data_IF_963985251929
#
_entry.id   IF_963985251929
#
_cell.length_a   1.000
_cell.length_b   1.000
_cell.length_c   1.000
_cell.angle_alpha   90.00
_cell.angle_beta   90.00
_cell.angle_gamma   90.00
#
_symmetry.space_group_name_H-M   'P 1'
#
loop_
_entity.id
_entity.type
_entity.pdbx_description
1 polymer ?
#
# COMPACT_ATOMS: atom_id res chain seq x y z
N UNK A 1 -21.45 12.65 28.30
CA UNK A 1 -21.34 10.99 28.03
C UNK A 1 -22.06 10.89 26.65
N UNK A 2 -22.53 11.87 25.50
CA UNK A 2 -22.98 11.53 24.20
C UNK A 2 -21.86 11.91 23.52
N UNK A 3 -20.91 13.04 24.17
CA UNK A 3 -20.23 13.48 23.50
C UNK A 3 -18.88 12.62 23.02
N UNK A 4 -18.32 11.39 24.22
CA UNK A 4 -17.85 10.57 24.19
C UNK A 4 -18.35 9.24 23.48
N UNK A 5 -19.62 9.11 23.22
CA UNK A 5 -20.10 8.36 22.10
C UNK A 5 -20.31 8.55 20.61
N UNK A 6 -20.05 9.93 20.49
CA UNK A 6 -19.60 10.49 19.21
C UNK A 6 -18.39 10.27 18.69
N UNK A 7 -17.18 11.09 19.08
CA UNK A 7 -15.73 10.40 18.89
C UNK A 7 -15.57 8.90 18.88
N UNK A 8 -16.35 7.96 19.09
CA UNK A 8 -16.37 6.69 19.30
C UNK A 8 -16.87 6.28 17.56
N UNK A 9 -17.82 6.27 17.41
CA UNK A 9 -18.55 6.20 15.93
C UNK A 9 -17.82 7.18 14.82
N UNK A 10 -17.09 7.85 14.99
CA UNK A 10 -16.30 8.67 13.72
C UNK A 10 -15.00 8.03 13.79
N UNK A 11 -14.21 7.48 14.86
CA UNK A 11 -12.92 6.22 15.00
C UNK A 11 -13.16 5.31 14.04
N UNK A 12 -14.56 5.28 13.07
CA UNK A 12 -14.43 4.08 12.37
C UNK A 12 -14.68 4.42 10.66
N UNK A 13 -14.92 5.54 10.34
CA UNK A 13 -14.85 6.05 9.14
C UNK A 13 -13.45 6.44 8.76
N UNK A 14 -12.95 5.35 7.59
CA UNK A 14 -11.63 5.18 6.63
C UNK A 14 -10.98 6.70 6.50
N UNK A 15 -12.18 7.40 5.83
CA UNK A 15 -11.91 8.93 5.80
C UNK A 15 -11.59 9.90 6.78
N UNK A 16 -11.95 9.89 7.80
CA UNK A 16 -11.45 10.78 8.78
C UNK A 16 -10.01 10.10 9.43
N UNK A 17 -9.62 8.62 9.27
CA UNK A 17 -8.31 8.64 9.77
C UNK A 17 -7.19 9.07 8.58
N UNK A 18 -7.48 8.88 7.50
CA UNK A 18 -6.94 9.41 6.28
C UNK A 18 -6.71 11.08 6.52
N UNK A 19 -7.92 11.70 6.67
CA UNK A 19 -7.56 13.26 6.57
C UNK A 19 -7.17 13.37 7.78
N UNK A 20 -6.97 12.80 8.80
CA UNK A 20 -6.30 13.12 10.13
C UNK A 20 -4.44 12.96 9.87
N UNK A 21 -4.16 11.57 9.42
CA UNK A 21 -3.05 11.32 8.93
C UNK A 21 -2.32 12.40 8.05
N UNK A 22 -3.56 13.16 7.02
CA UNK A 22 -2.75 13.85 6.23
C UNK A 22 -2.18 15.57 7.32
N UNK A 23 -3.33 15.46 7.68
CA UNK A 23 -3.18 16.52 8.78
C UNK A 23 -1.32 16.70 9.54
N UNK A 24 -1.82 15.57 10.21
CA UNK A 24 -0.72 15.42 10.72
C UNK A 24 0.72 15.53 10.12
N UNK A 25 0.36 14.86 9.07
CA UNK A 25 1.63 15.12 7.86
C UNK A 25 2.37 16.19 7.47
N UNK A 26 1.09 16.69 7.34
CA UNK A 26 1.95 18.45 7.03
C UNK A 26 2.32 19.36 8.08
N UNK A 27 1.62 19.08 9.39
CA UNK A 27 2.50 19.62 10.07
C UNK A 27 3.67 19.03 10.92
N UNK A 28 4.33 18.05 10.07
CA UNK A 28 5.17 17.24 10.48
C UNK A 28 5.48 16.51 11.49
N UNK A 29 4.48 15.88 12.08
CA UNK A 29 3.57 14.88 13.13
C UNK A 29 4.00 13.25 12.43
N UNK A 30 5.11 13.06 11.95
CA UNK A 30 5.29 11.79 11.75
C UNK A 30 4.73 10.80 12.26
N UNK A 31 4.67 10.59 13.23
CA UNK A 31 4.44 9.31 14.07
C UNK A 31 2.77 9.65 14.27
N UNK A 32 2.43 10.58 14.58
CA UNK A 32 0.92 10.34 14.53
C UNK A 32 0.22 10.48 13.42
N UNK A 33 1.18 11.11 12.09
CA UNK A 33 0.43 10.10 10.79
C UNK A 33 0.03 8.92 10.56
N UNK A 34 1.57 8.43 11.27
CA UNK A 34 1.76 6.53 10.83
C UNK A 34 0.55 5.65 11.54
N UNK A 35 0.18 6.91 12.90
CA UNK A 35 -0.77 6.20 14.05
C UNK A 35 -2.36 6.19 13.60
N UNK A 36 -2.87 7.39 13.14
CA UNK A 36 -3.66 7.25 12.71
C UNK A 36 -4.16 6.58 11.32
N UNK A 37 -3.21 5.69 10.16
CA UNK A 37 -3.44 5.02 9.23
C UNK A 37 -3.09 3.45 10.11
N UNK A 38 -2.83 3.06 10.79
CA UNK A 38 -2.85 1.68 11.13
C UNK A 38 -4.08 1.46 12.01
N UNK A 39 -5.08 2.34 12.73
CA UNK A 39 -6.29 2.56 12.79
C UNK A 39 -7.53 2.36 11.56
N UNK A 40 -6.79 2.33 10.25
CA UNK A 40 -7.62 2.91 8.91
C UNK A 40 -7.74 1.19 8.30
N UNK A 41 -6.95 -0.06 9.12
CA UNK A 41 -7.54 -1.31 8.70
C UNK A 41 -8.76 -1.76 8.93
N UNK A 42 -9.77 -1.52 7.36
CA UNK A 42 -11.11 -2.12 7.96
C UNK A 42 -11.20 -3.36 7.44
N UNK A 43 -11.73 -4.03 7.77
CA UNK A 43 -11.86 -5.90 7.36
C UNK A 43 -11.93 -6.12 5.63
N UNK A 44 -12.58 -5.23 4.62
CA UNK A 44 -12.89 -5.05 3.76
C UNK A 44 -11.19 -5.34 2.25
N UNK A 45 -11.43 -6.44 1.66
CA UNK A 45 -10.30 -6.67 0.58
C UNK A 45 -10.16 -5.15 -0.51
N UNK A 46 -11.59 -5.15 -0.79
CA UNK A 46 -11.45 -3.49 -1.55
C UNK A 46 -10.85 -2.48 -0.81
N UNK A 47 -10.48 -1.96 0.62
CA UNK A 47 -9.76 -0.84 1.11
C UNK A 47 -8.47 -1.56 1.46
N UNK A 48 -8.23 -2.95 1.32
CA UNK A 48 -6.84 -2.94 1.41
C UNK A 48 -6.01 -2.41 0.91
N UNK A 49 -5.94 -2.49 -0.46
CA UNK A 49 -4.77 -2.03 -1.50
C UNK A 49 -4.76 -0.48 -1.50
N UNK A 50 -5.98 -0.33 -1.48
CA UNK A 50 -5.98 1.41 -1.49
C UNK A 50 -5.27 1.81 0.19
N UNK A 51 -5.29 1.42 1.51
CA UNK A 51 -4.51 1.46 2.73
C UNK A 51 -2.89 1.31 2.48
N UNK A 52 -3.13 0.32 2.01
CA UNK A 52 -1.12 -0.01 1.26
C UNK A 52 -0.59 0.96 0.30
N UNK A 53 -1.38 1.41 -0.70
CA UNK A 53 -0.74 2.33 -1.17
C UNK A 53 -0.86 3.84 -0.72
N UNK A 54 -1.96 4.12 0.37
CA UNK A 54 -1.65 5.03 1.30
C UNK A 54 -0.55 5.51 1.45
N UNK A 55 -0.15 4.35 2.83
CA UNK A 55 1.05 4.15 3.37
C UNK A 55 2.12 4.22 3.32
N UNK A 56 2.36 3.35 1.80
CA UNK A 56 3.66 3.42 0.80
C UNK A 56 3.92 4.97 0.31
N UNK A 57 2.91 5.38 -0.15
CA UNK A 57 3.19 7.10 -0.51
C UNK A 57 3.28 8.16 0.37
N UNK A 58 2.84 8.02 1.39
CA UNK A 58 3.19 9.09 3.15
C UNK A 58 4.77 8.41 3.07
N UNK A 59 4.85 7.06 3.13
CA UNK A 59 6.57 6.96 3.51
C UNK A 59 7.47 7.56 2.32
N UNK A 60 7.01 7.76 0.85
CA UNK A 60 7.48 8.40 -0.11
C UNK A 60 7.40 9.66 0.25
N UNK A 61 6.58 10.25 0.82
CA UNK A 61 6.67 12.07 1.06
C UNK A 61 7.34 12.23 1.96
N UNK A 62 7.96 11.20 2.67
CA UNK A 62 8.60 11.59 3.58
C UNK A 62 10.06 11.25 3.80
N UNK A 63 10.44 10.92 2.15
CA UNK A 63 11.32 10.56 1.84
C UNK A 63 11.91 9.09 2.50
N UNK A 64 11.19 8.47 3.47
CA UNK A 64 11.20 6.85 4.03
C UNK A 64 11.31 5.89 2.68
N UNK A 65 11.95 5.83 1.39
CA UNK A 65 11.67 5.03 0.67
C UNK A 65 11.52 3.34 0.21
N UNK A 66 12.83 3.29 1.67
CA UNK A 66 12.80 1.79 2.57
C UNK A 66 11.41 1.29 2.93
N UNK A 67 11.07 2.51 3.98
CA UNK A 67 10.11 2.05 4.79
C UNK A 67 8.90 1.95 3.48
N UNK A 68 8.69 2.79 2.78
CA UNK A 68 7.99 2.54 1.39
C UNK A 68 7.73 1.33 1.02
N UNK A 69 8.90 0.58 0.60
CA UNK A 69 9.03 -0.78 0.13
C UNK A 69 8.96 -1.68 0.93
N UNK A 70 8.62 -1.21 2.32
CA UNK A 70 8.35 -2.63 3.39
C UNK A 70 6.97 -2.69 3.69
N UNK A 71 6.31 -1.94 3.62
CA UNK A 71 4.54 -1.58 3.55
C UNK A 71 4.08 -2.46 2.19
N UNK A 72 4.80 -2.57 1.18
CA UNK A 72 4.31 -3.65 -0.15
C UNK A 72 4.87 -4.77 0.38
N UNK A 73 5.81 -5.06 0.83
CA UNK A 73 6.80 -6.38 0.95
C UNK A 73 5.51 -7.37 2.52
N UNK A 74 5.76 -6.60 3.18
CA UNK A 74 4.50 -6.84 4.33
C UNK A 74 3.22 -7.23 4.23
N UNK A 75 2.22 -5.95 2.85
CA UNK A 75 1.24 -6.38 2.38
C UNK A 75 0.82 -7.55 1.44
N UNK A 76 2.14 -7.73 0.63
CA UNK A 76 2.62 -9.24 -0.61
C UNK A 76 2.18 -10.33 0.85
N UNK A 77 2.78 -10.62 1.51
CA UNK A 77 3.13 -11.38 2.61
C UNK A 77 2.29 -11.68 2.61
N UNK A 78 1.43 -10.92 3.54
CA UNK A 78 -0.17 -11.01 4.15
C UNK A 78 -1.13 -11.49 3.40
N UNK A 79 -1.26 -11.20 2.23
CA UNK A 79 -2.09 -11.11 1.14
C UNK A 79 -1.83 -12.80 0.70
N UNK A 80 -0.73 -13.56 0.61
CA UNK A 80 -0.23 -14.52 -0.11
C UNK A 80 -0.28 -15.28 1.69
N UNK A 81 -0.58 -15.12 2.63
CA UNK A 81 -0.72 -16.08 3.75
C UNK A 81 -2.10 -15.85 4.07
N UNK A 82 -3.04 -15.08 3.54
CA UNK A 82 -4.44 -15.20 3.76
C UNK A 82 -4.83 -15.59 2.28
N UNK A 83 -4.64 -16.02 0.90
CA UNK A 83 -4.86 -16.79 -0.17
C UNK A 83 -5.89 -15.34 -0.99
N UNK A 84 -5.10 -14.08 -0.55
CA UNK A 84 -5.67 -12.86 -1.49
C UNK A 84 -5.34 -12.73 -2.78
N UNK A 85 -5.84 -14.15 -3.60
CA UNK A 85 -5.38 -14.09 -4.49
C UNK A 85 -5.63 -13.43 -6.19
N UNK A 86 -7.02 -12.35 -5.86
CA UNK A 86 -7.18 -11.62 -6.70
C UNK A 86 -6.02 -10.50 -6.44
N UNK A 87 -6.09 -9.89 -4.90
CA UNK A 87 -5.32 -9.00 -4.50
C UNK A 87 -3.98 -9.20 -4.71
N UNK A 88 -2.98 -10.16 -4.76
CA UNK A 88 -1.93 -10.42 -4.59
C UNK A 88 -1.27 -10.12 -6.02
N UNK A 89 -1.49 -10.05 -7.07
CA UNK A 89 -1.32 -9.28 -8.61
C UNK A 89 -1.28 -7.57 -8.62
N UNK A 90 -2.05 -7.20 -7.78
CA UNK A 90 -2.24 -5.66 -8.10
C UNK A 90 -1.44 -5.34 -7.06
N UNK A 91 -0.75 -5.58 -5.90
CA UNK A 91 -0.16 -5.01 -4.94
C UNK A 91 1.40 -5.28 -5.63
N UNK A 92 1.75 -6.68 -6.60
CA UNK A 92 3.13 -6.94 -7.11
C UNK A 92 3.12 -5.91 -7.92
N UNK A 93 2.02 -5.08 -8.91
CA UNK A 93 1.67 -4.01 -9.73
C UNK A 93 2.30 -2.87 -9.48
N UNK A 94 1.49 -2.73 -7.85
CA UNK A 94 1.69 -1.37 -7.75
C UNK A 94 3.37 -1.57 -6.64
N UNK A 95 4.10 -2.35 -6.22
CA UNK A 95 5.56 -2.24 -5.82
C UNK A 95 6.57 -2.29 -6.65
N UNK A 96 6.19 -3.05 -8.24
CA UNK A 96 7.39 -2.65 -9.83
C UNK A 96 7.16 -1.22 -9.76
N UNK A 97 5.65 -0.68 -9.64
CA UNK A 97 6.04 0.94 -10.11
C UNK A 97 6.69 1.90 -9.38
N UNK A 98 6.45 1.18 -7.71
CA UNK A 98 6.61 2.00 -6.84
C UNK A 98 8.89 1.67 -6.56
N UNK A 99 9.12 0.32 -7.40
CA UNK A 99 10.66 0.27 -7.39
C UNK A 99 11.02 0.91 -8.52
N UNK A 100 10.47 0.88 -9.43
CA UNK A 100 10.96 2.06 -10.59
C UNK A 100 11.03 3.09 -10.50
N UNK A 101 9.86 4.26 -9.98
CA UNK A 101 9.90 5.52 -9.52
C UNK A 101 10.61 5.82 -8.44
N UNK A 102 11.43 4.75 -7.59
CA UNK A 102 12.62 4.90 -6.63
C UNK A 102 13.96 4.92 -7.59
N UNK A 103 14.38 3.78 -8.13
CA UNK A 103 15.55 3.52 -8.80
C UNK A 103 15.87 3.84 -10.48
N UNK A 104 14.86 3.86 -10.92
CA UNK A 104 14.89 4.48 -12.35
C UNK A 104 15.02 3.36 -13.00
N UNK A 105 14.95 2.17 -12.44
CA UNK A 105 15.33 0.82 -13.21
C UNK A 105 14.27 0.02 -13.55
N UNK A 106 13.89 -0.36 -14.77
CA UNK A 106 13.09 -1.05 -15.65
C UNK A 106 13.28 -2.56 -14.81
N UNK A 107 14.65 -3.04 -14.98
CA UNK A 107 15.01 -4.46 -14.86
C UNK A 107 14.67 -4.14 -13.07
N UNK A 108 14.82 -3.95 -12.06
CA UNK A 108 14.50 -3.85 -11.60
C UNK A 108 12.67 -4.09 -10.77
N UNK A 109 11.86 -3.23 -11.37
CA UNK A 109 10.75 -3.16 -11.65
C UNK A 109 9.75 -4.18 -12.54
N UNK A 110 10.45 -4.59 -13.35
CA UNK A 110 10.38 -6.73 -14.12
C UNK A 110 10.78 -7.25 -12.82
N UNK A 111 11.72 -7.42 -12.14
CA UNK A 111 12.15 -8.71 -10.90
C UNK A 111 10.98 -8.61 -10.19
N UNK A 112 10.17 -7.49 -9.56
CA UNK A 112 9.13 -7.85 -8.79
C UNK A 112 8.26 -8.14 -9.25
N UNK A 113 7.94 -8.27 -10.69
CA UNK A 113 7.17 -8.52 -11.32
C UNK A 113 7.39 -10.30 -11.93
N UNK A 114 8.05 -10.55 -12.16
CA UNK A 114 8.71 -12.09 -11.87
C UNK A 114 8.42 -12.74 -10.87
N UNK A 115 8.71 -11.78 -9.87
CA UNK A 115 8.41 -12.70 -8.71
C UNK A 115 6.83 -13.29 -7.90
N UNK A 116 5.93 -11.80 -8.46
CA UNK A 116 4.55 -12.20 -8.63
C UNK A 116 4.23 -12.59 -9.71
N UNK A 117 4.49 -12.94 -11.02
CA UNK A 117 4.45 -14.69 -11.71
C UNK A 117 4.40 -16.20 -11.24
N UNK A 118 5.80 -16.17 -10.17
CA UNK A 118 5.85 -17.25 -9.80
C UNK A 118 4.83 -17.41 -8.40
N UNK A 119 3.96 -16.75 -7.97
CA UNK A 119 3.13 -16.39 -7.14
C UNK A 119 1.72 -17.10 -7.62
N UNK A 120 1.26 -16.03 -8.85
CA UNK A 120 0.11 -15.96 -9.51
C UNK A 120 0.38 -16.44 -10.70
N UNK A 121 0.86 -18.01 -10.73
CA UNK A 121 1.16 -18.08 -12.89
C UNK A 121 0.14 -17.75 -13.88
N UNK A 122 0.01 -17.32 -14.81
CA UNK A 122 -0.72 -16.84 -16.08
C UNK A 122 -1.71 -15.64 -15.56
N UNK A 123 -1.56 -14.68 -14.80
CA UNK A 123 -2.30 -13.86 -13.95
C UNK A 123 -2.10 -12.46 -15.39
N UNK A 124 -2.92 -12.52 -16.64
CA UNK A 124 -2.59 -11.47 -17.72
C UNK A 124 -2.79 -10.04 -17.20
N UNK A 125 -2.80 -9.62 -16.09
CA UNK A 125 -2.25 -8.46 -15.03
C UNK A 125 -1.14 -7.86 -14.93
N UNK A 126 -0.13 -9.37 -14.57
CA UNK A 126 1.03 -9.26 -14.43
C UNK A 126 2.02 -9.34 -15.55
N UNK A 127 1.57 -10.13 -16.57
CA UNK A 127 2.48 -10.26 -17.96
C UNK A 127 2.21 -8.56 -18.70
N UNK A 128 1.16 -8.47 -18.70
CA UNK A 128 1.06 -6.99 -19.26
C UNK A 128 1.63 -5.42 -18.40
N UNK A 129 1.60 -5.85 -17.71
CA UNK A 129 3.16 -4.49 -16.73
C UNK A 129 4.34 -5.02 -16.83
N UNK A 130 4.70 -6.17 -16.80
CA UNK A 130 5.74 -6.76 -17.68
C UNK A 130 6.49 -6.11 -18.67
N UNK A 131 5.08 -6.48 -19.77
CA UNK A 131 5.61 -6.00 -21.13
C UNK A 131 5.61 -4.44 -21.75
N UNK A 132 4.94 -3.81 -20.58
CA UNK A 132 5.32 -2.08 -20.27
C UNK A 132 6.28 -1.88 -20.37
N UNK A 133 7.00 -2.50 -19.47
CA UNK A 133 8.24 -2.28 -18.86
C UNK A 133 9.76 -2.57 -19.77
N UNK A 134 9.69 -2.60 -21.21
CA UNK A 134 10.10 -3.42 -22.35
C UNK A 134 9.96 -2.20 -24.09
N UNK A 135 9.01 -1.78 -23.59
CA UNK A 135 8.96 -0.73 -24.27
C UNK A 135 9.45 0.47 -24.05
#
# INVERSE_FOLDING_TARGET
>A
MLISLLTCSLQRVPVIHLFNSRFKEQIGDTAGARASLQQCESESASNFVENVKLKANMEKRMGNFNAASNVYKEAIEMAATKKMLHTLPILYVHFSRHVYVRTGSADAARDVLVDGVKHVPHCKLLIEVFCSFSI
#
